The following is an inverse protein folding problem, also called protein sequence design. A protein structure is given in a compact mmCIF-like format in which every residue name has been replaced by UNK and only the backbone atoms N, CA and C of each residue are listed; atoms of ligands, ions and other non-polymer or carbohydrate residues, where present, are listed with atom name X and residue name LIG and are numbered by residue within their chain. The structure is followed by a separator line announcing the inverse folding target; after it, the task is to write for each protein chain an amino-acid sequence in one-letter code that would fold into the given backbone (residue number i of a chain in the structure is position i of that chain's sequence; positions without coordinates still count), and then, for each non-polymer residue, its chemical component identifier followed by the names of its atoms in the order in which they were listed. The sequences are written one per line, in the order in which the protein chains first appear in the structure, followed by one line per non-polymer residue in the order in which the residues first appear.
data_IF_545057204477
#
_entry.id   IF_545057204477
#
_cell.length_a   1.000
_cell.length_b   1.000
_cell.length_c   1.000
_cell.angle_alpha   90.00
_cell.angle_beta   90.00
_cell.angle_gamma   90.00
#
_symmetry.space_group_name_H-M   'P 1'
#
loop_
_entity.id
_entity.type
_entity.pdbx_description
1 polymer ?
#
# COMPACT_ATOMS: atom_id res chain seq x y z
N UNK A 1 5.24 -11.48 35.77
CA UNK A 1 4.39 -11.77 34.90
C UNK A 1 3.62 -12.78 34.32
N UNK A 2 2.63 -13.06 34.59
CA UNK A 2 2.43 -14.97 34.23
C UNK A 2 2.49 -14.95 32.71
N UNK A 3 3.15 -15.69 31.64
CA UNK A 3 2.94 -15.96 30.46
C UNK A 3 1.91 -16.84 30.03
N UNK A 4 1.19 -17.30 31.35
CA UNK A 4 -0.02 -18.49 31.52
C UNK A 4 -1.18 -18.21 30.75
N UNK A 5 -1.94 -16.59 30.75
CA UNK A 5 -3.06 -16.38 29.78
C UNK A 5 -2.63 -15.50 28.72
N UNK A 6 -1.87 -15.42 28.16
CA UNK A 6 -1.71 -14.24 27.16
C UNK A 6 -2.82 -14.70 25.71
N UNK A 7 -3.63 -14.30 25.06
CA UNK A 7 -4.06 -14.45 24.19
C UNK A 7 -3.34 -14.93 22.62
N UNK A 8 -1.90 -13.99 22.62
CA UNK A 8 -1.34 -14.11 21.68
C UNK A 8 -0.31 -14.94 21.76
N UNK A 9 -0.70 -16.10 22.82
CA UNK A 9 0.37 -17.57 22.75
C UNK A 9 0.02 -18.16 21.73
N UNK A 10 -1.27 -17.97 20.87
CA UNK A 10 -2.22 -18.51 20.02
C UNK A 10 -2.06 -18.37 18.82
N UNK A 11 -1.17 -17.10 18.45
CA UNK A 11 -0.70 -16.87 17.36
C UNK A 11 0.41 -17.34 16.83
N UNK A 12 -0.32 -18.48 15.60
CA UNK A 12 1.51 -18.91 14.89
C UNK A 12 1.91 -18.13 13.63
N UNK A 13 2.82 -17.63 13.93
CA UNK A 13 3.87 -16.78 12.51
C UNK A 13 4.64 -17.43 12.03
N UNK A 14 4.24 -17.08 10.54
CA UNK A 14 5.03 -18.27 9.56
C UNK A 14 5.60 -17.62 9.11
N UNK A 15 7.06 -17.26 8.68
CA UNK A 15 8.15 -16.49 7.87
C UNK A 15 8.12 -17.08 6.28
N UNK A 16 7.86 -16.70 5.29
CA UNK A 16 7.59 -17.00 4.15
C UNK A 16 9.49 -16.84 3.25
N UNK A 17 10.03 -18.03 3.62
CA UNK A 17 11.52 -18.12 3.05
C UNK A 17 11.07 -18.00 1.28
N UNK A 18 12.14 -16.98 1.42
CA UNK A 18 12.22 -16.86 -0.26
C UNK A 18 11.91 -15.32 -1.57
N UNK A 19 10.72 -15.04 -0.53
CA UNK A 19 10.24 -13.90 -1.36
C UNK A 19 10.27 -12.32 -0.52
N UNK A 20 11.37 -11.72 -1.60
CA UNK A 20 12.09 -10.60 -0.87
C UNK A 20 11.17 -9.65 -1.54
N UNK A 21 10.43 -8.37 -1.14
CA UNK A 21 9.92 -7.70 -1.79
C UNK A 21 10.80 -6.02 -1.69
N UNK A 22 10.82 -5.33 -2.28
CA UNK A 22 11.14 -4.24 -2.47
C UNK A 22 9.86 -3.25 -2.06
N UNK A 23 9.63 -2.49 -0.71
CA UNK A 23 8.54 -1.55 -0.71
C UNK A 23 9.18 0.12 -1.38
N UNK A 24 8.41 0.61 -2.35
CA UNK A 24 8.33 1.85 -2.68
C UNK A 24 6.87 2.52 -2.09
N UNK A 25 6.80 3.78 -1.66
CA UNK A 25 5.89 4.37 -1.23
C UNK A 25 5.65 5.31 -2.21
N UNK A 26 4.52 5.65 -3.18
CA UNK A 26 4.12 6.41 -4.09
C UNK A 26 3.02 7.70 -3.47
N UNK A 27 3.39 9.01 -3.31
CA UNK A 27 2.53 10.04 -3.00
C UNK A 27 1.96 10.60 -3.95
N UNK A 28 0.77 10.52 -3.68
CA UNK A 28 -0.46 10.85 -5.08
C UNK A 28 -0.66 11.77 -4.66
N UNK A 29 -0.77 13.44 -5.23
CA UNK A 29 -1.37 14.74 -4.89
C UNK A 29 -2.58 14.77 -6.24
N UNK A 30 -3.76 14.28 -5.77
CA UNK A 30 -5.06 14.27 -6.54
C UNK A 30 -5.56 15.68 -6.57
N UNK A 31 -6.22 16.21 -7.21
CA UNK A 31 -7.25 17.09 -7.49
C UNK A 31 -8.39 16.65 -6.54
N UNK A 32 -9.37 16.93 -5.60
CA UNK A 32 -10.49 15.99 -5.27
C UNK A 32 -12.08 15.92 -6.45
N UNK A 33 -11.87 16.41 -7.16
CA UNK A 33 -13.04 16.03 -8.37
C UNK A 33 -12.32 14.92 -9.26
N UNK A 34 -10.93 15.11 -9.82
CA UNK A 34 -10.67 14.16 -10.10
C UNK A 34 -10.71 12.67 -9.29
N UNK A 35 -10.87 12.86 -7.82
CA UNK A 35 -10.54 12.02 -7.10
C UNK A 35 -12.16 10.92 -7.27
N UNK A 36 -13.14 12.04 -7.12
CA UNK A 36 -14.29 11.42 -6.77
C UNK A 36 -15.20 11.49 -8.42
N UNK A 37 -14.82 11.82 -9.44
CA UNK A 37 -15.25 11.45 -10.48
C UNK A 37 -14.38 9.72 -10.98
N UNK A 38 -13.43 9.49 -10.91
CA UNK A 38 -12.45 8.28 -10.63
C UNK A 38 -13.46 7.10 -9.87
N UNK A 39 -14.03 7.81 -9.06
CA UNK A 39 -14.33 6.35 -7.72
C UNK A 39 -16.07 7.02 -7.42
N UNK A 40 -16.63 7.58 -8.86
CA UNK A 40 -17.78 8.17 -8.85
C UNK A 40 -18.89 6.52 -8.43
N UNK A 41 -18.59 5.28 -8.69
CA UNK A 41 -19.24 3.63 -8.84
C UNK A 41 -19.29 3.50 -7.83
N UNK A 42 -18.53 4.19 -6.32
CA UNK A 42 -18.06 3.39 -5.09
C UNK A 42 -19.45 4.62 -4.30
N UNK A 43 -20.06 3.94 -3.50
CA UNK A 43 -20.65 4.24 -2.56
C UNK A 43 -19.84 5.14 -1.45
N UNK A 44 -19.08 4.60 -0.92
CA UNK A 44 -17.79 5.23 -0.03
C UNK A 44 -16.82 5.72 -0.60
N UNK A 45 -16.43 6.49 -1.70
CA UNK A 45 -15.20 6.65 -2.56
C UNK A 45 -14.04 7.47 -1.38
N UNK A 46 -14.18 7.37 -0.32
CA UNK A 46 -13.17 7.94 0.91
C UNK A 46 -12.97 7.00 1.88
N UNK A 47 -13.74 5.35 1.43
CA UNK A 47 -13.05 4.68 2.37
C UNK A 47 -11.38 3.80 1.38
N UNK A 48 -11.14 2.99 3.00
CA UNK A 48 -9.61 2.51 2.42
C UNK A 48 -9.46 1.76 1.06
N UNK A 49 -11.11 1.35 1.17
CA UNK A 49 -11.17 0.18 0.09
C UNK A 49 -11.16 0.78 -1.58
N UNK A 50 -11.65 1.72 -1.66
CA UNK A 50 -12.08 2.73 -2.87
C UNK A 50 -10.39 3.81 -2.80
N UNK A 51 -9.94 4.48 -2.10
CA UNK A 51 -8.72 4.73 -2.09
C UNK A 51 -7.31 3.42 -2.47
N UNK A 52 -7.35 2.45 -2.54
CA UNK A 52 -6.89 1.41 -3.01
C UNK A 52 -7.11 0.89 -3.99
N UNK A 53 -8.18 0.97 -4.61
CA UNK A 53 -8.87 0.56 -5.59
C UNK A 53 -8.33 2.24 -7.53
N UNK A 54 -8.25 3.33 -6.45
CA UNK A 54 -7.77 4.22 -7.07
C UNK A 54 -6.66 4.16 -7.39
N UNK A 55 -5.81 3.69 -6.62
CA UNK A 55 -4.05 3.34 -7.13
C UNK A 55 -3.98 2.41 -7.75
N UNK A 56 -4.82 0.96 -7.77
CA UNK A 56 -4.75 0.09 -8.75
C UNK A 56 -5.07 0.57 -9.98
N UNK A 57 -6.02 1.47 -10.08
CA UNK A 57 -6.49 1.93 -11.47
C UNK A 57 -5.17 2.67 -12.27
N UNK A 58 -4.61 4.24 -11.00
CA UNK A 58 -3.74 4.76 -11.49
C UNK A 58 -2.27 3.89 -11.83
N UNK A 59 -2.39 2.94 -11.26
CA UNK A 59 -0.89 2.13 -11.35
C UNK A 59 -1.35 1.44 -12.84
N UNK A 60 -2.15 0.29 -13.09
CA UNK A 60 -2.74 0.02 -14.30
C UNK A 60 -2.56 1.26 -15.63
N UNK A 61 -3.01 2.48 -15.08
CA UNK A 61 -3.12 3.47 -16.41
C UNK A 61 -1.55 3.23 -16.80
N UNK A 62 -0.56 3.88 -15.77
CA UNK A 62 0.81 4.18 -15.37
C UNK A 62 1.81 2.83 -16.42
N UNK A 63 0.91 1.21 -16.73
CA UNK A 63 1.23 0.34 -17.09
C UNK A 63 2.37 -0.68 -16.10
N UNK A 64 2.11 -0.57 -15.00
CA UNK A 64 2.94 -0.49 -13.94
C UNK A 64 2.33 -2.04 -13.22
N UNK A 65 1.83 -3.13 -13.59
CA UNK A 65 1.48 -4.95 -13.32
C UNK A 65 2.06 -5.17 -12.67
N UNK A 66 3.05 -4.81 -11.89
CA UNK A 66 4.13 -5.79 -11.15
C UNK A 66 3.96 -5.07 -9.67
N UNK A 67 3.73 -4.12 -9.30
CA UNK A 67 3.50 -3.79 -7.88
C UNK A 67 2.00 -4.58 -7.33
N UNK A 68 2.24 -4.82 -5.78
CA UNK A 68 1.37 -5.83 -5.08
C UNK A 68 0.60 -4.27 -4.39
N UNK A 69 -0.23 -4.26 -4.32
CA UNK A 69 -0.91 -2.05 -3.03
C UNK A 69 -1.01 -3.50 -1.71
N UNK A 70 0.10 -1.96 -1.31
CA UNK A 70 -0.59 -2.46 0.42
C UNK A 70 -1.07 -1.81 0.87
N UNK A 71 -0.75 -1.40 2.38
CA UNK A 71 -1.76 -0.23 3.10
C UNK A 71 -1.62 1.19 2.45
N UNK A 72 -2.92 2.12 2.23
CA UNK A 72 -2.60 2.88 1.41
C UNK A 72 -3.18 3.91 2.25
N UNK A 73 -2.46 4.84 3.01
CA UNK A 73 -2.81 6.52 3.78
C UNK A 73 -3.14 7.20 2.72
N UNK A 74 -4.82 7.43 3.43
CA UNK A 74 -5.23 8.85 3.09
C UNK A 74 -5.58 10.30 3.60
N UNK A 75 -5.27 11.37 3.36
CA UNK A 75 -5.09 12.81 3.75
C UNK A 75 -6.15 13.97 3.04
N UNK A 76 -7.19 13.76 3.70
CA UNK A 76 -8.49 14.20 2.58
C UNK A 76 -8.25 15.94 2.97
N UNK A 77 -7.98 16.83 2.04
CA UNK A 77 -7.59 18.13 2.20
C UNK A 77 -9.13 18.74 1.51
N UNK A 78 -9.27 20.34 1.76
CA UNK A 78 -10.12 20.62 1.06
C UNK A 78 -10.33 20.99 -0.59
N UNK A 79 -9.03 21.14 -1.37
CA UNK A 79 -9.21 21.16 -2.80
C UNK A 79 -8.14 19.74 -3.32
N UNK A 80 -7.61 18.98 -2.26
CA UNK A 80 -7.22 17.53 -2.51
C UNK A 80 -7.22 16.35 -1.90
N UNK A 81 -6.97 15.47 -2.68
CA UNK A 81 -6.96 14.27 -1.94
C UNK A 81 -5.40 13.75 -1.85
N UNK A 82 -4.90 13.03 -0.63
CA UNK A 82 -3.50 12.64 -1.04
C UNK A 82 -3.34 11.22 -0.62
N UNK A 83 -3.06 10.17 -1.33
CA UNK A 83 -2.62 9.26 -0.93
C UNK A 83 -1.33 8.63 -0.86
N UNK A 84 -1.03 8.27 -0.25
CA UNK A 84 0.52 7.05 0.71
C UNK A 84 0.22 6.15 0.48
N UNK A 85 0.76 5.08 -0.84
CA UNK A 85 0.51 3.85 -0.91
C UNK A 85 1.92 3.47 -1.64
N UNK A 86 2.17 2.33 -0.41
CA UNK A 86 2.84 1.57 -0.02
C UNK A 86 2.78 0.53 -1.03
N UNK A 87 3.45 0.02 -2.19
CA UNK A 87 3.59 -1.18 -3.53
C UNK A 87 4.72 -1.86 -3.08
N UNK A 88 4.85 -2.58 -3.46
CA UNK A 88 5.01 -3.94 -3.04
C UNK A 88 5.80 -4.86 -4.26
N UNK A 89 6.96 -4.46 -4.65
CA UNK A 89 7.57 -5.26 -5.99
C UNK A 89 8.38 -6.87 -5.26
N UNK A 90 8.30 -7.92 -6.22
CA UNK A 90 8.90 -8.64 -6.04
C UNK A 90 10.28 -8.07 -6.62
N UNK A 91 11.88 -8.76 -6.16
CA UNK A 91 12.78 -8.25 -6.61
C UNK A 91 13.46 -9.60 -6.29
N UNK A 92 14.56 -9.69 -7.06
CA UNK A 92 15.28 -10.78 -7.07
C UNK A 92 16.59 -10.48 -5.42
N UNK A 93 16.57 -11.88 -4.71
CA UNK A 93 17.82 -11.40 -3.56
C UNK A 93 18.99 -11.34 -3.94
N UNK A 94 19.49 -10.89 -5.14
CA UNK A 94 20.66 -10.47 -5.21
C UNK A 94 20.80 -9.31 -5.74
N UNK A 95 19.33 -8.56 -6.16
CA UNK A 95 19.25 -6.64 -6.52
C UNK A 95 18.65 -6.21 -5.11
N UNK A 96 18.89 -6.85 -3.72
CA UNK A 96 18.50 -5.90 -2.82
C UNK A 96 19.38 -4.94 -2.24
N UNK A 97 18.69 -4.10 -2.07
CA UNK A 97 20.46 -2.61 -1.60
C UNK A 97 20.65 -3.02 -0.50
N UNK A 98 22.00 -3.53 -0.51
CA UNK A 98 22.59 -3.37 0.74
C UNK A 98 22.69 -2.61 1.02
N UNK A 99 22.30 -2.20 2.67
CA UNK A 99 23.12 -1.36 3.70
C UNK A 99 24.42 -1.05 4.13
N UNK A 100 25.16 -0.81 2.46
CA UNK A 100 26.06 0.40 2.83
C UNK A 100 25.86 1.31 3.19
N UNK A 101 26.51 1.21 4.29
CA UNK A 101 26.23 2.65 5.44
C UNK A 101 27.60 3.67 4.81
N UNK A 102 26.97 4.79 4.54
CA UNK A 102 27.96 5.72 4.09
C UNK A 102 28.42 6.17 5.72
#
# INVERSE_FOLDING_TARGET
MDKGSNVFSQVEERELQGEIFQVTHRILHIPRDVYQDVLSRHEEPFSEAASQDFVEQYLKWCGDTGGVIGMVRMDIQEEKVVLDAAIRYRINPLERPSCHTE
#
